data_IF_461065094191
#
_entry.id   IF_461065094191
#
_cell.length_a   1.000
_cell.length_b   1.000
_cell.length_c   1.000
_cell.angle_alpha   90.00
_cell.angle_beta   90.00
_cell.angle_gamma   90.00
#
_symmetry.space_group_name_H-M   'P 1'
#
loop_
_entity.id
_entity.type
_entity.pdbx_description
1 polymer ?
#
# COMPACT_ATOMS: atom_id res chain seq x y z
N UNK A 1 4.40 -17.40 -9.87
CA UNK A 1 4.16 -17.39 -8.45
C UNK A 1 2.67 -15.77 -8.35
N UNK A 2 1.47 -16.27 -8.30
CA UNK A 2 0.55 -15.34 -8.06
C UNK A 2 0.61 -14.77 -6.93
N UNK A 3 1.36 -13.56 -6.80
CA UNK A 3 1.44 -12.46 -5.70
C UNK A 3 0.21 -12.99 -5.12
N UNK A 4 -0.39 -13.12 -4.08
CA UNK A 4 -1.79 -13.21 -4.02
C UNK A 4 -2.08 -11.38 -2.97
N UNK A 5 -2.68 -10.75 -3.71
CA UNK A 5 -3.12 -9.09 -3.02
C UNK A 5 -3.52 -9.54 -1.45
N UNK A 6 -3.27 -9.04 -0.98
CA UNK A 6 -3.54 -8.90 0.78
C UNK A 6 -4.91 -7.46 0.99
N UNK A 7 -5.50 -7.67 1.82
CA UNK A 7 -6.62 -6.35 2.23
C UNK A 7 -5.41 -4.81 2.20
N UNK A 8 -6.27 -4.16 2.12
CA UNK A 8 -5.90 -3.08 2.11
C UNK A 8 -5.63 -2.31 3.76
N UNK A 9 -4.14 -2.26 4.15
CA UNK A 9 -3.60 -2.41 5.44
C UNK A 9 -4.46 -0.96 6.02
N UNK A 10 -4.99 0.33 5.46
CA UNK A 10 -5.52 1.38 5.85
C UNK A 10 -7.14 0.95 5.78
N UNK A 11 -7.42 1.06 5.02
CA UNK A 11 -9.60 0.97 4.88
C UNK A 11 -9.66 -0.71 5.41
N UNK A 12 -9.21 -1.44 5.32
CA UNK A 12 -9.58 -3.14 5.14
C UNK A 12 -10.38 -3.92 4.31
N UNK A 13 -10.30 -2.88 3.32
CA UNK A 13 -10.96 -2.90 2.05
C UNK A 13 -10.06 -4.11 0.73
N UNK A 14 -10.83 -5.13 0.34
CA UNK A 14 -9.75 -6.04 -0.64
C UNK A 14 -9.02 -5.27 -1.52
N UNK A 15 -8.11 -5.67 -2.18
CA UNK A 15 -7.01 -4.68 -2.86
C UNK A 15 -7.24 -5.46 -4.72
N UNK A 16 -7.53 -6.73 -4.42
CA UNK A 16 -7.48 -7.90 -5.70
C UNK A 16 -7.69 -7.22 -6.83
N UNK A 17 -8.77 -6.19 -7.17
CA UNK A 17 -9.39 -5.69 -8.34
C UNK A 17 -9.23 -3.70 -8.17
N UNK A 18 -7.73 -3.72 -7.22
CA UNK A 18 -7.75 -2.43 -7.14
C UNK A 18 -6.83 -1.58 -8.30
N UNK A 19 -6.98 -0.92 -8.67
CA UNK A 19 -6.84 0.09 -10.41
C UNK A 19 -5.69 0.90 -9.57
N UNK A 20 -5.81 1.50 -8.21
CA UNK A 20 -5.00 2.30 -7.64
C UNK A 20 -4.15 1.69 -6.61
N UNK A 21 -3.93 0.16 -6.47
CA UNK A 21 -3.01 -0.72 -6.14
C UNK A 21 -1.67 -0.31 -5.69
N UNK A 22 -1.39 -0.46 -4.31
CA UNK A 22 0.15 0.35 -4.19
C UNK A 22 0.51 -0.82 -3.00
N UNK A 23 2.14 -0.98 -2.74
CA UNK A 23 2.52 -1.99 -2.17
C UNK A 23 3.70 -0.86 -1.10
N UNK A 24 3.16 -0.93 0.34
CA UNK A 24 4.69 -0.50 1.59
C UNK A 24 5.19 -1.47 1.78
N UNK A 25 6.04 -0.93 2.28
CA UNK A 25 7.08 -2.11 3.48
C UNK A 25 7.56 -1.90 4.67
N UNK A 26 7.16 -2.13 5.26
CA UNK A 26 7.42 -1.72 6.80
C UNK A 26 8.56 -2.33 7.10
N UNK A 27 9.31 -1.91 8.08
CA UNK A 27 10.58 -1.75 8.46
C UNK A 27 10.58 -1.70 9.93
N UNK A 28 11.51 -2.28 10.58
CA UNK A 28 11.86 -1.83 11.96
C UNK A 28 13.23 -1.50 12.37
N UNK A 29 13.57 -0.88 13.20
CA UNK A 29 15.56 -0.53 13.48
C UNK A 29 16.26 -1.90 14.11
N UNK A 30 15.09 -2.44 15.08
CA UNK A 30 15.58 -3.70 16.10
C UNK A 30 15.76 -5.03 15.55
N UNK A 31 14.90 -5.19 14.23
CA UNK A 31 15.12 -6.24 13.55
C UNK A 31 15.05 -6.51 11.73
N UNK A 32 16.19 -7.48 11.63
CA UNK A 32 16.16 -7.56 9.72
C UNK A 32 14.96 -8.25 9.81
N UNK A 33 13.59 -7.52 9.33
CA UNK A 33 12.26 -8.04 8.84
C UNK A 33 11.26 -7.37 8.62
N UNK A 34 11.34 -7.70 7.26
CA UNK A 34 10.68 -6.67 6.40
C UNK A 34 9.03 -7.28 5.84
N UNK A 35 7.98 -6.57 6.37
CA UNK A 35 6.59 -6.90 6.31
C UNK A 35 6.42 -6.21 5.05
N UNK A 36 5.52 -6.86 3.69
CA UNK A 36 5.01 -6.38 2.67
C UNK A 36 3.30 -5.88 2.96
N UNK A 37 2.79 -4.90 2.77
CA UNK A 37 1.36 -4.62 3.06
C UNK A 37 0.91 -3.96 1.79
N UNK A 38 -0.71 -4.34 1.36
CA UNK A 38 -1.52 -3.71 0.51
C UNK A 38 -1.96 -2.66 0.63
N UNK A 39 -2.00 -1.27 0.03
CA UNK A 39 -3.24 -0.57 0.15
C UNK A 39 -3.98 0.18 -1.19
N UNK A 40 -4.70 0.75 -1.09
CA UNK A 40 -5.11 1.62 -2.29
C UNK A 40 -4.61 2.83 -1.74
N UNK A 41 -3.85 3.73 -3.09
CA UNK A 41 -3.27 5.08 -3.14
C UNK A 41 -3.84 5.98 -3.23
N UNK A 42 -5.38 5.98 -3.32
CA UNK A 42 -6.51 6.71 -2.30
C UNK A 42 -6.53 6.97 -0.89
N UNK A 43 -6.31 5.41 -0.10
CA UNK A 43 -6.16 5.57 1.48
C UNK A 43 -4.54 6.18 2.00
N UNK A 44 -3.79 5.68 1.14
CA UNK A 44 -2.33 6.40 1.16
C UNK A 44 -2.15 7.98 1.23
N UNK A 45 -2.82 8.45 0.64
CA UNK A 45 -2.93 10.04 0.51
C UNK A 45 -3.70 10.72 1.48
N UNK A 46 -4.57 9.92 2.01
CA UNK A 46 -4.82 10.40 3.26
C UNK A 46 -4.22 10.73 4.41
N UNK A 47 -3.26 9.71 4.78
CA UNK A 47 -2.44 9.68 5.24
C UNK A 47 -1.03 10.43 5.33
N UNK A 48 -0.44 10.50 4.50
CA UNK A 48 0.76 11.13 3.77
C UNK A 48 0.98 12.38 4.93
N UNK A 49 2.24 12.85 4.97
CA UNK A 49 2.83 14.30 5.19
C UNK A 49 2.61 15.06 3.78
N UNK A 50 1.87 16.13 4.62
CA UNK A 50 2.08 17.68 3.19
C UNK A 50 3.33 17.47 2.78
N UNK A 51 3.13 17.37 1.64
CA UNK A 51 3.66 18.05 0.47
C UNK A 51 4.09 16.80 -0.22
N UNK A 52 3.38 15.16 0.19
CA UNK A 52 3.66 13.72 -0.43
C UNK A 52 2.37 13.47 -1.39
N UNK A 53 2.59 12.95 -2.57
CA UNK A 53 1.36 12.53 -2.93
C UNK A 53 1.26 11.23 -3.80
N UNK A 54 0.86 10.26 -3.97
CA UNK A 54 0.48 9.45 -4.57
C UNK A 54 0.17 8.99 -6.03
N UNK A 55 0.41 9.53 -7.40
CA UNK A 55 -0.13 9.57 -8.56
C UNK A 55 -0.31 8.62 -9.26
N UNK A 56 -1.47 7.50 -9.92
CA UNK A 56 -1.26 6.30 -10.50
C UNK A 56 -1.78 6.72 -11.76
N UNK A 57 -1.03 6.34 -12.90
CA UNK A 57 -1.16 6.48 -13.92
C UNK A 57 -1.41 5.20 -14.55
N UNK A 58 -3.02 4.70 -15.15
CA UNK A 58 -3.29 3.68 -15.86
C UNK A 58 -3.02 4.20 -17.17
N UNK A 59 -2.24 3.51 -17.56
CA UNK A 59 -1.71 2.79 -19.38
C UNK A 59 -3.08 2.93 -20.20
#
# INVERSE_FOLDING_TARGET
MTSQRLRCCICGMSTEDALDHVVLTATTEDVDTEQRLDAHAECVNGVLAPGFTIEVHLM
#
